data_IF_938122341165
#
_entry.id   IF_938122341165
#
_cell.length_a   1.000
_cell.length_b   1.000
_cell.length_c   1.000
_cell.angle_alpha   90.00
_cell.angle_beta   90.00
_cell.angle_gamma   90.00
#
_symmetry.space_group_name_H-M   'P 1'
#
loop_
_entity.id
_entity.type
_entity.pdbx_description
1 polymer ?
#
# COMPACT_ATOMS: atom_id res chain seq x y z
N UNK A 1 -17.45 19.62 0.22
CA UNK A 1 -16.21 19.73 0.31
C UNK A 1 -15.33 18.89 1.22
N UNK A 2 -15.00 17.58 0.02
CA UNK A 2 -14.43 16.38 0.44
C UNK A 2 -12.89 16.71 1.02
N UNK A 3 -12.71 17.49 1.78
CA UNK A 3 -10.95 17.99 2.70
C UNK A 3 -10.80 16.21 2.96
N UNK A 4 -9.93 15.87 2.27
CA UNK A 4 -8.61 14.98 2.90
C UNK A 4 -8.09 15.50 3.80
N UNK A 5 -7.83 15.24 5.51
CA UNK A 5 -6.60 15.49 5.93
C UNK A 5 -5.31 15.59 4.80
N UNK A 6 -4.18 16.62 4.76
CA UNK A 6 -3.44 16.65 4.50
C UNK A 6 -2.58 15.43 5.31
N UNK A 7 -1.82 14.42 4.29
CA UNK A 7 -1.12 13.34 4.94
C UNK A 7 -0.41 13.45 6.24
N UNK A 8 -1.41 13.31 7.34
CA UNK A 8 -1.07 13.70 8.83
C UNK A 8 0.12 13.16 9.34
N UNK A 9 1.43 14.30 10.02
CA UNK A 9 2.52 13.67 10.09
C UNK A 9 2.47 12.07 10.79
N UNK A 10 3.29 11.43 10.65
CA UNK A 10 2.64 9.91 11.43
C UNK A 10 3.23 10.20 12.90
N UNK A 11 2.05 9.62 13.73
CA UNK A 11 1.99 10.01 14.85
C UNK A 11 3.32 9.58 15.84
N UNK A 12 3.65 8.36 15.56
CA UNK A 12 4.97 7.95 15.92
C UNK A 12 6.07 7.38 14.78
N UNK A 13 7.21 7.67 14.10
CA UNK A 13 7.93 7.13 13.31
C UNK A 13 9.63 6.83 13.81
N UNK A 14 9.58 6.25 15.24
CA UNK A 14 10.68 5.04 15.51
C UNK A 14 11.08 4.65 14.67
N UNK A 15 12.16 3.72 14.79
CA UNK A 15 12.91 2.42 13.98
C UNK A 15 13.56 1.94 14.25
N UNK A 16 13.60 0.67 13.54
CA UNK A 16 14.33 -0.70 14.57
C UNK A 16 15.85 -0.24 13.57
N UNK A 17 16.64 -0.54 14.74
CA UNK A 17 18.32 -0.53 14.27
C UNK A 17 18.65 -1.60 14.30
N UNK A 18 19.93 -1.57 14.17
CA UNK A 18 20.92 -2.64 13.56
C UNK A 18 21.50 -3.32 15.06
N UNK A 19 21.58 -2.90 16.73
CA UNK A 19 21.90 -3.48 17.80
C UNK A 19 21.31 -2.87 18.61
N UNK A 20 21.75 -3.18 20.23
CA UNK A 20 20.86 -3.02 21.61
C UNK A 20 20.86 -1.78 21.88
N UNK A 21 21.83 -1.06 21.31
CA UNK A 21 22.06 0.66 21.35
C UNK A 21 21.15 1.65 20.55
N UNK A 22 20.53 1.28 19.74
CA UNK A 22 19.52 1.84 19.42
C UNK A 22 18.25 1.79 20.31
N UNK A 23 18.37 0.78 21.00
CA UNK A 23 16.68 1.19 22.05
C UNK A 23 15.82 0.06 21.43
N UNK A 24 15.66 0.13 20.05
CA UNK A 24 14.74 -0.78 19.40
C UNK A 24 16.04 -1.30 18.24
N UNK A 25 15.80 -2.89 18.51
CA UNK A 25 16.46 -3.96 18.21
C UNK A 25 15.72 -5.07 17.03
N UNK A 26 16.14 -5.09 16.17
CA UNK A 26 15.27 -6.58 15.98
C UNK A 26 15.55 -7.94 16.81
N UNK A 27 14.67 -8.28 17.36
CA UNK A 27 14.89 -9.10 18.44
C UNK A 27 13.18 -10.68 17.74
N UNK A 28 13.80 -11.53 18.24
CA UNK A 28 12.25 -12.13 17.55
C UNK A 28 11.11 -12.14 18.72
N UNK A 29 9.83 -12.33 18.52
CA UNK A 29 8.84 -12.16 19.28
C UNK A 29 8.63 -11.10 20.09
N UNK A 30 9.68 -9.85 19.98
CA UNK A 30 9.15 -8.53 20.28
C UNK A 30 8.00 -7.60 19.78
N UNK A 31 8.16 -7.84 18.72
CA UNK A 31 7.35 -6.75 18.14
C UNK A 31 6.54 -7.35 17.58
N UNK A 32 5.09 -6.43 16.98
CA UNK A 32 3.82 -6.96 16.99
C UNK A 32 3.13 -6.06 15.69
N UNK A 33 2.74 -6.39 14.78
CA UNK A 33 2.45 -5.51 13.60
C UNK A 33 0.38 -5.68 13.76
N UNK A 34 0.23 -4.40 13.80
CA UNK A 34 -1.26 -4.32 14.02
C UNK A 34 -2.07 -3.53 12.40
N UNK A 35 -2.30 -4.32 11.15
CA UNK A 35 -2.78 -4.15 10.23
C UNK A 35 -4.56 -4.10 9.92
N UNK A 36 -4.78 -3.61 8.94
CA UNK A 36 -5.91 -3.26 8.30
C UNK A 36 -5.63 -3.89 6.90
N UNK A 37 -5.76 -5.24 6.10
CA UNK A 37 -5.61 -5.46 4.51
C UNK A 37 -5.64 -4.51 3.65
N UNK A 38 -7.34 -3.69 3.62
CA UNK A 38 -7.66 -2.47 2.88
C UNK A 38 -7.31 -1.42 2.55
N UNK A 39 -6.26 -1.42 3.95
CA UNK A 39 -5.57 -0.19 3.61
C UNK A 39 -4.08 -0.25 2.99
N UNK A 40 -3.51 0.82 1.57
CA UNK A 40 -2.39 0.39 1.42
C UNK A 40 -1.21 0.16 1.44
N UNK A 41 -0.96 0.92 2.94
CA UNK A 41 0.01 0.66 3.61
C UNK A 41 0.18 -1.03 4.60
N UNK A 42 -0.95 -0.77 5.16
CA UNK A 42 -1.25 -2.17 5.92
C UNK A 42 -0.78 -3.11 5.00
N UNK A 43 -1.30 -3.39 3.31
CA UNK A 43 -1.23 -4.65 2.70
C UNK A 43 0.33 -4.39 2.02
N UNK A 44 0.74 -3.30 1.40
CA UNK A 44 2.44 -3.47 1.66
C UNK A 44 3.16 -3.96 2.56
N UNK A 45 3.18 -3.57 4.05
CA UNK A 45 3.55 -4.27 4.84
C UNK A 45 3.04 -5.91 5.14
N UNK A 46 2.20 -6.11 4.72
CA UNK A 46 1.17 -7.90 4.93
C UNK A 46 2.44 -8.55 3.77
N UNK A 47 2.18 -8.08 2.98
CA UNK A 47 3.27 -8.82 1.36
C UNK A 47 4.72 -8.76 1.78
N UNK A 48 5.18 -7.79 2.26
CA UNK A 48 6.74 -7.41 2.48
C UNK A 48 6.80 -8.53 3.67
N UNK A 49 5.93 -8.63 4.64
CA UNK A 49 6.27 -9.20 5.73
C UNK A 49 6.38 -11.14 5.65
N UNK A 50 5.15 -11.32 4.39
CA UNK A 50 5.19 -12.60 4.11
C UNK A 50 6.10 -13.30 3.12
N UNK A 51 6.52 -12.38 2.34
CA UNK A 51 7.53 -12.81 1.37
C UNK A 51 8.76 -12.75 2.36
N UNK A 52 9.41 -12.45 3.35
CA UNK A 52 10.40 -12.48 4.13
C UNK A 52 10.09 -13.74 5.11
N UNK A 53 9.18 -14.25 5.01
CA UNK A 53 8.69 -15.23 6.12
C UNK A 53 8.57 -15.16 7.54
N UNK A 54 8.23 -13.73 7.83
CA UNK A 54 8.55 -13.31 9.27
C UNK A 54 7.04 -13.90 10.40
N UNK A 55 6.21 -14.36 10.34
CA UNK A 55 5.14 -15.50 10.57
C UNK A 55 5.69 -15.36 12.29
N UNK A 56 6.70 -16.82 12.29
CA UNK A 56 6.94 -16.95 13.28
C UNK A 56 7.71 -15.45 14.12
N UNK A 57 8.53 -14.85 13.74
CA UNK A 57 9.35 -13.84 14.65
C UNK A 57 8.10 -13.05 14.89
N UNK A 58 7.47 -12.40 13.97
CA UNK A 58 6.72 -11.06 14.09
C UNK A 58 5.18 -11.38 14.03
N UNK A 59 4.39 -11.45 14.78
CA UNK A 59 3.02 -11.87 14.96
C UNK A 59 1.90 -10.44 14.37
N UNK A 60 1.09 -10.84 13.81
CA UNK A 60 0.19 -9.67 13.00
C UNK A 60 -0.63 -9.73 13.69
N UNK A 61 -1.75 -8.90 13.80
CA UNK A 61 -3.03 -8.51 14.65
C UNK A 61 -3.83 -7.87 13.15
N UNK A 62 -4.80 -8.65 12.83
CA UNK A 62 -5.51 -8.28 11.46
C UNK A 62 -6.80 -7.63 12.29
N UNK A 63 -6.75 -6.31 12.12
CA UNK A 63 -7.67 -5.67 12.33
C UNK A 63 -9.32 -5.53 11.03
N UNK A 64 -10.32 -5.07 11.68
CA UNK A 64 -11.19 -5.05 10.45
C UNK A 64 -11.03 -3.98 9.25
N UNK A 65 -11.51 -4.20 7.76
CA UNK A 65 -12.04 -3.41 7.05
C UNK A 65 -11.94 -2.39 7.37
N UNK A 66 -13.30 -2.13 7.97
CA UNK A 66 -13.85 -0.72 7.94
C UNK A 66 -13.46 -0.08 9.69
N UNK A 67 -12.50 0.77 9.95
CA UNK A 67 -12.60 1.93 11.74
C UNK A 67 -13.67 1.84 12.32
N UNK A 68 -13.49 1.26 13.27
CA UNK A 68 -15.07 1.68 14.04
C UNK A 68 -15.40 3.38 14.44
N UNK A 69 -14.01 4.18 14.23
CA UNK A 69 -14.26 5.60 14.22
C UNK A 69 -14.41 6.47 13.28
N UNK A 70 -15.10 7.58 12.96
CA UNK A 70 -15.65 8.35 11.82
C UNK A 70 -14.65 8.92 11.58
N UNK A 71 -13.53 9.10 12.15
CA UNK A 71 -12.09 9.79 12.24
C UNK A 71 -11.11 8.75 11.66
N UNK A 72 -11.58 7.40 11.09
CA UNK A 72 -10.70 6.67 10.87
C UNK A 72 -9.95 5.89 11.57
N UNK A 73 -10.54 5.87 13.22
CA UNK A 73 -9.47 4.97 14.20
C UNK A 73 -10.10 3.39 14.44
N UNK A 74 -9.29 2.53 14.91
CA UNK A 74 -9.70 1.57 15.51
C UNK A 74 -10.15 1.62 17.21
N UNK A 75 -10.97 1.19 17.52
CA UNK A 75 -11.26 1.13 19.52
C UNK A 75 -9.89 0.38 20.48
N UNK A 76 -9.74 -0.81 19.29
CA UNK A 76 -9.00 -2.00 20.04
C UNK A 76 -7.48 -0.83 19.76
N UNK A 77 -7.04 -0.16 18.75
CA UNK A 77 -5.90 0.14 19.02
C UNK A 77 -5.48 1.74 19.84
N UNK A 78 -6.65 2.24 20.47
CA UNK A 78 -6.79 3.22 21.43
C UNK A 78 -5.59 2.93 22.56
N UNK A 79 -5.64 2.17 23.61
CA UNK A 79 -5.54 1.80 24.59
C UNK A 79 -3.64 1.98 24.19
N UNK A 80 -2.95 1.33 23.00
CA UNK A 80 -1.49 1.00 22.76
C UNK A 80 -1.49 2.65 22.15
N UNK A 81 -2.10 3.58 21.35
CA UNK A 81 -1.88 5.07 21.26
C UNK A 81 -1.60 5.74 22.47
N UNK A 82 -2.54 5.76 23.69
CA UNK A 82 -2.49 6.17 24.72
C UNK A 82 -1.17 5.73 25.38
N UNK A 83 -1.29 4.56 25.64
CA UNK A 83 0.56 4.51 26.61
C UNK A 83 1.35 5.14 25.77
N UNK A 84 1.70 5.65 24.56
CA UNK A 84 2.52 5.74 24.04
C UNK A 84 2.74 7.41 23.56
N UNK A 85 1.79 8.27 23.73
CA UNK A 85 1.45 9.42 24.09
C UNK A 85 0.09 9.64 24.36
N UNK A 86 0.56 10.64 26.09
CA UNK A 86 -0.52 10.85 26.64
C UNK A 86 -1.72 11.94 26.43
N UNK A 87 -2.77 11.38 25.79
CA UNK A 87 -3.90 12.88 26.03
C UNK A 87 -3.77 12.40 23.95
N UNK A 88 -3.59 10.96 23.70
CA UNK A 88 -3.15 11.54 22.04
C UNK A 88 -5.11 11.83 21.60
N UNK A 89 -4.56 13.04 20.62
CA UNK A 89 -6.01 13.52 19.99
C UNK A 89 -6.19 13.35 18.49
N UNK A 90 -5.44 12.51 18.22
CA UNK A 90 -5.42 11.88 16.15
C UNK A 90 -6.01 10.61 17.07
N UNK A 91 -7.05 9.96 15.75
CA UNK A 91 -7.14 8.37 15.42
C UNK A 91 -6.48 7.55 15.50
N UNK A 92 -6.46 6.77 16.35
CA UNK A 92 -5.37 5.44 16.27
C UNK A 92 -5.76 4.61 15.13
N UNK A 93 -5.57 4.70 14.25
CA UNK A 93 -5.05 4.37 13.12
C UNK A 93 -3.77 2.95 12.74
N UNK A 94 -4.23 2.12 11.62
CA UNK A 94 -3.04 1.36 11.17
C UNK A 94 -2.51 1.89 10.21
N UNK A 95 -1.13 1.43 9.60
CA UNK A 95 -0.68 0.15 10.29
C UNK A 95 0.08 0.83 11.57
N UNK A 96 0.32 -0.44 12.54
CA UNK A 96 0.80 -0.01 13.72
C UNK A 96 2.25 -0.79 14.05
N UNK A 97 3.45 -0.80 13.47
CA UNK A 97 4.21 -1.34 14.36
C UNK A 97 4.81 -0.95 16.35
N UNK A 98 3.91 -2.40 16.87
CA UNK A 98 4.34 -2.32 18.06
C UNK A 98 5.09 -2.98 18.93
N UNK A 99 5.97 -2.60 20.10
CA UNK A 99 6.92 -3.28 20.84
C UNK A 99 5.99 -3.95 22.06
N UNK A 100 6.32 -5.08 22.21
CA UNK A 100 5.32 -5.74 23.09
C UNK A 100 6.12 -5.71 24.17
N UNK A 101 7.37 -6.07 24.75
CA UNK A 101 8.10 -5.59 25.91
C UNK A 101 7.60 -4.04 26.72
N UNK A 102 7.24 -3.30 25.86
CA UNK A 102 7.27 -2.11 26.56
C UNK A 102 5.52 -1.11 26.32
N UNK A 103 5.00 -2.41 25.70
CA UNK A 103 3.46 -2.07 25.33
C UNK A 103 3.52 -0.59 24.87
N UNK A 104 4.19 -0.26 23.99
CA UNK A 104 3.92 0.57 23.23
C UNK A 104 4.51 0.98 21.59
N UNK A 105 3.70 1.63 20.89
CA UNK A 105 4.40 2.06 19.38
C UNK A 105 5.24 2.99 19.13
N UNK A 106 5.95 1.62 18.23
CA UNK A 106 7.43 2.15 17.64
C UNK A 106 6.99 3.50 16.47
N UNK A 107 6.05 2.86 15.60
CA UNK A 107 6.25 3.38 14.31
C UNK A 107 4.80 3.30 13.33
N UNK A 108 4.03 4.14 13.13
CA UNK A 108 2.92 3.93 12.12
C UNK A 108 3.20 4.71 10.65
N UNK A 109 4.95 4.43 10.43
CA UNK A 109 5.32 5.11 9.22
C UNK A 109 5.38 4.06 8.44
N UNK A 110 4.54 3.77 7.45
CA UNK A 110 4.57 2.25 6.74
C UNK A 110 5.83 2.04 6.01
N UNK A 111 6.27 2.65 5.22
CA UNK A 111 7.56 2.96 4.61
C UNK A 111 8.72 2.33 5.41
N UNK A 112 9.00 3.17 6.69
CA UNK A 112 9.82 3.02 7.58
C UNK A 112 9.89 1.74 7.96
N UNK A 113 8.55 0.92 8.73
CA UNK A 113 8.01 -0.42 8.96
C UNK A 113 8.46 -1.22 7.96
N UNK A 114 8.13 -1.06 6.61
CA UNK A 114 8.54 -1.84 5.16
C UNK A 114 9.88 -2.20 5.43
N UNK A 115 10.77 -0.78 4.92
CA UNK A 115 12.20 -0.60 4.68
C UNK A 115 13.04 -1.69 6.59
N UNK A 116 12.17 -1.47 7.60
CA UNK A 116 12.72 -2.28 8.57
C UNK A 116 12.92 -3.31 9.20
N UNK A 117 11.49 -3.71 8.37
CA UNK A 117 11.27 -5.60 8.62
C UNK A 117 12.36 -6.12 7.56
N UNK A 118 12.33 -5.21 5.54
CA UNK A 118 13.40 -6.23 5.01
C UNK A 118 14.66 -5.78 5.61
N UNK A 119 15.19 -4.95 6.00
CA UNK A 119 16.90 -4.70 6.36
C UNK A 119 16.93 -4.98 7.78
N UNK A 120 16.19 -5.67 8.54
CA UNK A 120 16.42 -6.12 10.03
C UNK A 120 15.91 -7.78 10.29
N UNK A 121 15.03 -8.25 9.77
CA UNK A 121 14.71 -9.55 9.76
C UNK A 121 14.83 -10.47 8.49
N UNK A 122 14.61 -9.71 7.02
CA UNK A 122 14.97 -10.69 6.12
C UNK A 122 16.28 -11.52 6.03
N UNK A 123 16.57 -13.13 6.33
CA UNK A 123 16.68 -13.83 6.85
C UNK A 123 16.33 -14.91 5.69
N UNK A 124 15.61 -15.56 5.18
CA UNK A 124 14.86 -16.29 4.50
C UNK A 124 13.82 -16.15 3.45
N UNK A 125 13.76 -15.10 3.09
CA UNK A 125 13.48 -14.51 1.82
C UNK A 125 13.95 -13.62 0.55
N UNK A 126 13.17 -12.93 -0.61
CA UNK A 126 13.82 -12.27 -1.21
C UNK A 126 14.57 -11.36 -0.87
N UNK A 127 15.51 -10.69 -1.31
CA UNK A 127 15.92 -9.65 -0.64
C UNK A 127 15.62 -7.98 -1.51
N UNK A 128 14.64 -7.51 -0.68
CA UNK A 128 14.03 -6.57 -1.09
C UNK A 128 14.75 -5.60 -1.35
N UNK A 129 15.69 -4.81 -0.70
CA UNK A 129 16.41 -3.62 -0.82
C UNK A 129 17.68 -4.52 -1.15
N UNK A 130 18.58 -4.95 -2.08
CA UNK A 130 19.71 -5.20 -2.78
C UNK A 130 20.18 -3.96 -2.68
N UNK A 131 21.88 -4.54 -2.16
CA UNK A 131 23.01 -3.11 -2.31
C UNK A 131 22.75 -1.76 -3.20
N UNK A 132 22.55 -0.77 -3.07
CA UNK A 132 22.22 0.17 -4.20
C UNK A 132 20.99 0.84 -4.61
N UNK A 133 20.26 -0.33 -4.73
CA UNK A 133 18.66 0.14 -4.95
C UNK A 133 18.26 1.22 -3.95
N UNK A 134 18.04 0.92 -2.98
CA UNK A 134 17.30 1.87 -2.21
C UNK A 134 17.17 3.75 -3.31
N UNK A 135 17.67 4.08 -3.69
CA UNK A 135 17.02 5.47 -4.37
C UNK A 135 16.37 5.11 -5.51
N UNK A 136 16.64 4.05 -6.24
CA UNK A 136 15.20 3.97 -7.23
C UNK A 136 14.25 3.05 -6.99
N UNK A 137 14.10 2.41 -5.77
CA UNK A 137 12.98 1.94 -5.27
C UNK A 137 12.22 3.29 -4.46
N UNK A 138 12.61 3.89 -3.72
CA UNK A 138 12.21 5.99 -3.30
C UNK A 138 12.03 6.52 -4.50
N UNK A 139 12.62 6.40 -5.33
CA UNK A 139 12.24 7.18 -7.20
C UNK A 139 10.56 6.26 -7.30
N UNK A 140 10.34 4.87 -7.38
CA UNK A 140 9.32 4.15 -7.71
C UNK A 140 8.42 4.66 -6.76
N UNK A 141 8.89 4.40 -5.49
CA UNK A 141 7.64 4.38 -4.59
C UNK A 141 6.77 6.21 -4.37
N UNK A 142 8.10 7.13 -4.63
CA UNK A 142 7.25 8.28 -5.20
C UNK A 142 6.24 8.63 -6.34
N UNK A 143 6.87 8.16 -7.44
CA UNK A 143 6.45 7.85 -9.23
C UNK A 143 4.48 7.10 -8.78
N UNK A 144 4.57 6.00 -7.98
CA UNK A 144 3.11 5.52 -7.16
C UNK A 144 2.70 6.51 -6.89
N UNK A 145 3.03 6.90 -5.61
CA UNK A 145 2.11 8.21 -5.00
C UNK A 145 1.80 9.44 -5.82
N UNK A 146 2.55 9.92 -6.17
CA UNK A 146 2.65 11.45 -7.06
C UNK A 146 1.56 10.97 -8.41
N UNK A 147 2.42 9.95 -9.07
CA UNK A 147 2.01 10.12 -10.38
C UNK A 147 0.71 9.06 -10.47
N UNK A 148 0.68 8.25 -9.53
CA UNK A 148 -0.72 7.37 -10.03
C UNK A 148 -1.61 7.66 -8.59
N UNK A 149 -1.62 7.39 -7.10
CA UNK A 149 -2.68 7.45 -6.55
C UNK A 149 -3.19 9.07 -6.16
N UNK A 150 -2.23 9.94 -6.43
CA UNK A 150 -2.60 11.39 -6.42
C UNK A 150 -3.33 12.01 -7.82
N UNK A 151 -2.35 11.44 -8.55
CA UNK A 151 -3.04 11.88 -10.36
C UNK A 151 -4.49 11.20 -9.98
N UNK A 152 -4.80 9.84 -10.06
CA UNK A 152 -6.06 9.32 -10.60
C UNK A 152 -6.99 9.98 -9.53
N UNK A 153 -6.50 10.26 -7.52
CA UNK A 153 -7.59 10.80 -7.05
C UNK A 153 -7.69 12.22 -7.80
N UNK A 154 -6.99 13.31 -7.89
CA UNK A 154 -7.20 14.30 -8.50
C UNK A 154 -8.46 14.32 -10.08
N UNK A 155 -8.33 13.15 -10.95
CA UNK A 155 -8.65 12.68 -12.07
C UNK A 155 -10.23 12.92 -11.49
N UNK A 156 -10.00 12.00 -10.33
CA UNK A 156 -12.11 11.41 -9.78
C UNK A 156 -12.68 12.97 -9.18
N UNK A 157 -11.48 13.85 -8.52
CA UNK A 157 -12.57 14.70 -8.31
C UNK A 157 -13.32 15.43 -8.25
N UNK A 158 -15.15 15.16 -8.18
CA UNK A 158 -16.18 15.79 -8.47
C UNK A 158 -16.19 17.53 -8.84
N UNK A 159 -16.26 18.02 -9.62
CA UNK A 159 -16.52 19.80 -9.84
C UNK A 159 -15.39 20.24 -10.16
N UNK A 160 -13.94 19.62 -10.77
CA UNK A 160 -13.23 20.67 -11.79
C UNK A 160 -13.91 20.48 -12.80
N UNK A 161 -13.28 21.45 -13.92
CA UNK A 161 -13.22 21.54 -14.94
C UNK A 161 -12.60 20.78 -15.89
N UNK A 162 -13.12 20.92 -17.14
CA UNK A 162 -12.81 19.44 -17.97
C UNK A 162 -11.02 19.58 -18.14
N UNK A 163 -10.43 20.96 -18.14
CA UNK A 163 -9.36 21.20 -18.49
C UNK A 163 -8.33 20.43 -17.34
N UNK A 164 -8.75 20.59 -16.19
CA UNK A 164 -8.40 20.41 -14.86
C UNK A 164 -8.36 18.70 -14.46
N UNK A 165 -9.53 18.05 -15.14
CA UNK A 165 -9.36 16.51 -15.04
C UNK A 165 -7.99 16.13 -16.19
N UNK A 166 -7.94 16.64 -17.08
CA UNK A 166 -7.39 16.30 -18.64
C UNK A 166 -5.39 16.11 -17.84
N UNK A 167 -5.25 17.15 -17.72
CA UNK A 167 -3.75 16.82 -16.76
C UNK A 167 -3.10 16.15 -15.85
N UNK A 168 -3.85 16.18 -14.75
CA UNK A 168 -3.92 14.65 -13.77
C UNK A 168 -4.24 13.02 -14.39
N UNK A 169 -4.87 13.38 -15.23
CA UNK A 169 -5.07 12.14 -16.43
C UNK A 169 -3.80 11.34 -17.22
N UNK A 170 -3.32 12.58 -17.47
CA UNK A 170 -2.59 12.94 -18.34
C UNK A 170 -0.72 11.61 -17.84
N UNK A 171 -1.05 12.82 -16.71
CA UNK A 171 0.29 12.43 -15.53
C UNK A 171 -0.16 10.74 -14.89
N UNK A 172 -1.59 10.47 -15.23
CA UNK A 172 -1.64 9.21 -14.93
C UNK A 172 -1.00 7.94 -15.40
N UNK A 173 -1.67 8.30 -17.44
CA UNK A 173 -1.12 7.29 -18.01
C UNK A 173 0.12 7.60 -18.25
N UNK A 174 1.12 8.61 -18.06
CA UNK A 174 2.32 8.73 -18.14
C UNK A 174 2.89 7.62 -17.37
N UNK A 175 2.27 7.85 -16.51
CA UNK A 175 3.11 7.02 -15.46
C UNK A 175 3.01 5.62 -15.48
N UNK A 176 2.10 5.24 -15.75
CA UNK A 176 1.56 3.45 -16.46
C UNK A 176 2.10 3.45 -17.44
N UNK A 177 2.22 4.41 -18.87
CA UNK A 177 3.13 3.96 -19.59
C UNK A 177 4.73 3.36 -19.41
N UNK A 178 5.48 4.11 -18.59
CA UNK A 178 6.28 4.14 -18.19
C UNK A 178 6.67 2.99 -17.56
N UNK A 179 5.67 2.68 -16.80
CA UNK A 179 5.92 1.00 -15.92
C UNK A 179 5.41 -0.31 -17.54
N UNK A 180 4.83 -0.07 -18.02
CA UNK A 180 4.34 -0.76 -19.39
C UNK A 180 5.33 -0.89 -20.22
N UNK A 181 5.85 0.38 -20.46
CA UNK A 181 7.52 -0.09 -21.27
C UNK A 181 8.26 -1.04 -20.46
N UNK A 182 8.45 -0.54 -19.42
CA UNK A 182 9.77 -1.27 -18.58
C UNK A 182 9.30 -2.87 -18.07
N UNK A 183 8.23 -3.18 -18.32
CA UNK A 183 7.49 -4.22 -17.92
C UNK A 183 7.41 -5.19 -18.84
N UNK A 184 7.48 -4.25 -20.35
CA UNK A 184 7.37 -5.67 -21.55
C UNK A 184 8.72 -6.08 -21.94
N UNK A 185 9.80 -5.55 -21.24
CA UNK A 185 11.50 -5.76 -21.58
C UNK A 185 11.76 -6.24 -20.40
N UNK A 186 11.46 -6.47 -19.16
CA UNK A 186 11.70 -6.79 -18.15
C UNK A 186 10.47 -7.62 -17.28
N UNK A 187 10.83 -8.45 -16.11
CA UNK A 187 10.38 -9.20 -15.22
C UNK A 187 9.87 -8.83 -14.58
N UNK A 188 10.16 -7.75 -13.39
CA UNK A 188 10.24 -7.15 -12.37
C UNK A 188 10.97 -5.28 -12.86
N UNK A 189 9.99 -4.53 -12.12
CA UNK A 189 10.45 -3.00 -11.95
C UNK A 189 11.68 -2.40 -12.09
N UNK A 190 12.39 -3.44 -11.32
CA UNK A 190 14.03 -3.05 -11.12
C UNK A 190 15.01 -4.05 -11.74
N UNK A 191 14.60 -5.04 -12.68
CA UNK A 191 15.68 -5.89 -13.60
C UNK A 191 14.94 -7.41 -12.84
N UNK A 192 15.33 -8.40 -12.84
CA UNK A 192 15.29 -9.83 -12.90
C UNK A 192 14.74 -10.29 -11.43
N UNK A 193 15.14 -9.41 -10.55
CA UNK A 193 14.52 -10.19 -8.77
C UNK A 193 13.50 -9.39 -8.36
N UNK A 194 12.46 -9.81 -7.79
CA UNK A 194 11.57 -9.26 -6.78
C UNK A 194 12.23 -8.26 -5.98
N UNK A 195 12.25 -6.72 -5.55
CA UNK A 195 12.32 -5.51 -4.64
C UNK A 195 11.05 -5.37 -4.35
N UNK A 196 11.24 -4.42 -3.13
CA UNK A 196 10.30 -3.29 -2.24
C UNK A 196 9.42 -2.60 -3.63
N UNK A 197 10.21 -2.43 -4.29
CA UNK A 197 9.64 -1.35 -6.18
C UNK A 197 8.48 -2.49 -6.23
N UNK A 198 8.63 -3.90 -6.95
CA UNK A 198 7.40 -4.74 -6.72
C UNK A 198 5.78 -3.93 -6.22
N UNK A 199 6.23 -4.22 -4.85
CA UNK A 199 5.24 -4.25 -3.51
C UNK A 199 4.94 -3.22 -3.62
N UNK A 200 5.26 -2.12 -3.77
CA UNK A 200 4.87 -0.33 -4.25
C UNK A 200 3.80 -0.85 -5.66
N UNK A 201 4.51 -1.02 -6.92
CA UNK A 201 3.86 -0.84 -7.52
C UNK A 201 2.45 -1.85 -7.54
N UNK A 202 2.57 -2.92 -7.19
CA UNK A 202 1.16 -4.37 -7.12
C UNK A 202 0.36 -3.04 -6.28
N UNK A 203 0.64 -3.09 -4.98
CA UNK A 203 -0.43 -2.40 -4.39
C UNK A 203 -1.00 -1.01 -5.11
N UNK A 204 -0.75 -0.19 -5.19
CA UNK A 204 -0.89 1.15 -6.14
C UNK A 204 -1.87 0.44 -7.16
N UNK A 205 -1.37 -0.55 -7.74
CA UNK A 205 -2.57 -1.22 -9.28
C UNK A 205 -3.45 -1.40 -8.59
N UNK A 206 -3.36 -2.77 -7.26
CA UNK A 206 -4.75 -2.98 -6.63
C UNK A 206 -5.35 -1.63 -6.12
N UNK A 207 -4.91 -0.76 -5.60
CA UNK A 207 -6.00 0.38 -5.42
C UNK A 207 -6.43 1.15 -7.04
N UNK A 208 -5.84 1.40 -7.52
CA UNK A 208 -6.00 2.13 -9.03
C UNK A 208 -7.54 1.27 -9.84
N UNK A 209 -7.44 -0.02 -9.70
CA UNK A 209 -8.70 -0.80 -10.36
C UNK A 209 -9.31 -0.72 -8.62
N UNK A 210 -9.13 -1.04 -7.90
CA UNK A 210 -10.56 -1.43 -6.82
C UNK A 210 -10.68 0.00 -6.01
N UNK A 211 -10.65 1.34 -6.13
CA UNK A 211 -10.99 2.63 -5.45
C UNK A 211 -10.51 3.13 -6.48
N UNK A 212 -9.82 3.85 -7.40
CA UNK A 212 -9.53 5.11 -8.14
C UNK A 212 -10.20 4.96 -9.21
N UNK A 213 -10.47 3.71 -9.38
CA UNK A 213 -11.79 3.43 -10.98
C UNK A 213 -13.11 3.57 -10.95
N UNK A 214 -13.60 3.96 -9.42
CA UNK A 214 -14.76 4.06 -9.35
C UNK A 214 -15.35 5.67 -9.21
N UNK A 215 -14.18 6.31 -9.44
CA UNK A 215 -14.19 7.91 -9.91
C UNK A 215 -14.12 8.44 -10.99
N UNK A 216 -13.49 7.65 -11.43
CA UNK A 216 -12.82 7.54 -13.35
C UNK A 216 -13.84 7.80 -14.32
N UNK A 217 -13.93 8.21 -15.38
CA UNK A 217 -15.41 7.76 -16.66
C UNK A 217 -14.56 6.42 -17.52
N UNK A 218 -15.48 6.14 -18.30
CA UNK A 218 -15.24 4.80 -19.00
C UNK A 218 -14.12 4.87 -20.27
N UNK A 219 -13.84 5.96 -20.52
CA UNK A 219 -12.86 6.22 -21.68
C UNK A 219 -11.53 6.47 -20.70
N UNK A 220 -11.57 6.85 -19.54
CA UNK A 220 -9.90 6.95 -18.72
C UNK A 220 -9.54 5.36 -17.97
N UNK A 221 -10.85 4.66 -17.76
CA UNK A 221 -10.73 3.74 -17.51
C UNK A 221 -10.42 2.54 -18.69
N UNK A 222 -10.35 2.43 -19.89
CA UNK A 222 -10.19 1.96 -21.20
C UNK A 222 -8.97 2.04 -21.51
N UNK A 223 -8.15 3.01 -21.35
CA UNK A 223 -7.07 3.78 -21.54
C UNK A 223 -6.35 3.28 -20.32
N UNK A 224 -6.50 3.43 -19.18
CA UNK A 224 -5.88 2.26 -18.13
C UNK A 224 -5.76 1.29 -18.51
N UNK A 225 -6.97 0.25 -18.82
CA UNK A 225 -6.75 -0.95 -19.11
C UNK A 225 -5.69 -1.80 -20.34
N UNK A 226 -5.63 -0.79 -21.35
CA UNK A 226 -4.67 -0.63 -22.43
C UNK A 226 -3.52 -1.00 -22.27
N UNK A 227 -2.69 -1.43 -20.97
CA UNK A 227 -1.48 -1.49 -20.11
C UNK A 227 -1.74 -3.25 -20.42
N UNK A 228 -0.81 -4.26 -21.54
CA UNK A 228 -1.40 -5.64 -20.94
C UNK A 228 -0.70 -5.81 -20.23
N UNK A 229 0.98 -5.65 -20.70
CA UNK A 229 2.15 -6.28 -19.89
C UNK A 229 1.96 -5.96 -18.28
N UNK A 230 1.76 -4.67 -18.26
CA UNK A 230 0.95 -4.30 -16.71
C UNK A 230 0.31 -4.87 -15.67
N UNK A 231 -0.60 -5.14 -16.72
CA UNK A 231 -1.68 -5.95 -15.89
C UNK A 231 -1.55 -7.66 -15.89
N UNK A 232 -0.53 -7.98 -16.92
CA UNK A 232 -0.10 -9.26 -17.03
C UNK A 232 0.61 -9.35 -15.77
N UNK A 233 1.54 -8.73 -15.50
CA UNK A 233 2.21 -8.74 -14.49
C UNK A 233 1.85 -8.43 -13.19
N UNK A 234 0.83 -7.39 -13.13
CA UNK A 234 0.09 -7.72 -11.55
C UNK A 234 -0.64 -8.68 -11.11
N UNK A 235 -1.27 -9.60 -12.32
CA UNK A 235 -1.74 -10.96 -12.12
C UNK A 235 -0.41 -11.94 -11.55
N UNK A 236 0.44 -11.63 -12.31
CA UNK A 236 1.39 -12.90 -12.57
C UNK A 236 1.89 -12.69 -10.49
N UNK A 237 2.26 -11.01 -9.86
CA UNK A 237 2.50 -11.11 -8.70
C UNK A 237 1.52 -11.61 -7.78
N UNK A 238 -0.21 -10.99 -8.39
CA UNK A 238 -1.05 -12.00 -7.52
C UNK A 238 -1.51 -13.17 -7.42
N UNK A 239 -0.81 -13.98 -8.44
CA UNK A 239 -1.06 -15.64 -8.24
C UNK A 239 -0.09 -16.18 -7.43
N UNK A 240 1.18 -15.47 -6.91
CA UNK A 240 2.34 -15.60 -5.36
C UNK A 240 1.37 -15.57 -3.98
N UNK A 241 1.45 -16.55 -3.71
CA UNK A 241 0.77 -16.67 -1.75
C UNK A 241 0.88 -15.43 -1.20
N UNK A 242 2.18 -14.91 -1.29
CA UNK A 242 2.80 -13.70 -0.34
C UNK A 242 1.26 -12.34 -0.55
N UNK A 243 0.84 -12.56 -1.84
CA UNK A 243 0.10 -11.26 -2.71
C UNK A 243 -1.16 -11.36 -2.79
N UNK A 244 -1.50 -12.24 -3.86
CA UNK A 244 -2.98 -12.90 -3.72
C UNK A 244 -3.96 -13.36 -2.21
N UNK A 245 -3.03 -13.80 -1.61
CA UNK A 245 -4.14 -14.35 -0.62
C UNK A 245 -4.05 -13.48 0.58
N UNK A 246 -3.63 -12.10 0.62
CA UNK A 246 -4.00 -11.28 1.06
C UNK A 246 -4.94 -10.51 0.94
N UNK A 247 -5.28 -10.13 -0.74
CA UNK A 247 -6.45 -9.44 -1.36
C UNK A 247 -7.55 -9.86 -0.98
N UNK A 248 -8.41 -9.21 0.32
CA UNK A 248 -9.45 -9.02 0.12
C UNK A 248 -10.58 -8.41 -0.62
N UNK A 249 -10.64 -8.46 -2.00
CA UNK A 249 -11.24 -7.31 -3.02
C UNK A 249 -12.67 -6.81 -1.86
N UNK A 250 -13.43 -7.48 -1.55
CA UNK A 250 -15.25 -7.28 -1.16
C UNK A 250 -14.64 -6.43 0.32
N UNK A 251 -13.49 -6.24 0.95
CA UNK A 251 -13.45 -5.55 2.33
C UNK A 251 -12.70 -4.52 1.62
N UNK A 252 -11.92 -4.12 0.83
CA UNK A 252 -11.47 -2.61 -0.60
C UNK A 252 -12.73 -2.05 -0.42
N UNK A 253 -13.56 -2.58 -1.11
CA UNK A 253 -14.92 -2.03 -1.20
C UNK A 253 -15.53 -1.60 -0.29
N UNK A 254 -15.60 -2.25 0.57
CA UNK A 254 -16.36 -2.19 1.73
C UNK A 254 -15.30 -0.87 2.79
N UNK A 255 -14.44 -0.77 2.66
CA UNK A 255 -13.85 0.44 3.25
C UNK A 255 -13.85 1.22 2.41
N UNK A 256 -13.87 1.10 1.06
CA UNK A 256 -13.89 2.54 -0.02
C UNK A 256 -15.03 2.79 0.40
N UNK A 257 -16.33 2.18 0.50
CA UNK A 257 -17.94 2.96 0.49
C UNK A 257 -18.06 3.33 1.16
N UNK A 258 -17.72 2.95 2.65
CA UNK A 258 -17.75 3.15 4.28
C UNK A 258 -17.14 4.79 4.69
N UNK A 259 -16.34 5.15 4.00
CA UNK A 259 -15.68 6.30 3.66
C UNK A 259 -15.72 7.58 2.14
N UNK A 260 -16.08 6.72 1.21
CA UNK A 260 -16.24 7.58 0.10
C UNK A 260 -17.04 8.45 0.34
N UNK A 261 -16.80 9.91 0.01
CA UNK A 261 -18.32 10.67 -0.28
C UNK A 261 -18.27 11.42 -1.22
N UNK A 262 -17.92 10.82 -2.29
CA UNK A 262 -17.76 10.84 -3.50
C UNK A 262 -19.35 10.53 -4.18
N UNK A 263 -19.70 10.77 -5.27
CA UNK A 263 -20.39 10.11 -6.35
C UNK A 263 -19.77 9.26 -7.28
N UNK A 264 -20.08 7.95 -7.53
CA UNK A 264 -19.16 7.14 -8.38
C UNK A 264 -19.66 7.67 -10.00
N UNK A 265 -18.48 7.12 -10.86
CA UNK A 265 -18.73 7.34 -12.10
C UNK A 265 -18.66 5.89 -12.83
N UNK A 266 -18.85 6.62 -14.20
CA UNK A 266 -19.19 5.54 -15.34
C UNK A 266 -18.08 4.19 -15.18
N UNK A 267 -17.07 4.68 -14.74
CA UNK A 267 -15.87 3.43 -14.39
C UNK A 267 -16.36 2.19 -13.46
N UNK A 268 -16.99 2.85 -13.08
CA UNK A 268 -17.36 1.80 -11.48
C UNK A 268 -17.85 0.64 -12.13
N UNK A 269 -18.65 0.33 -13.13
CA UNK A 269 -19.03 -0.93 -13.74
C UNK A 269 -17.98 -1.45 -14.27
N UNK A 270 -16.91 -1.09 -14.22
CA UNK A 270 -16.00 -1.82 -15.40
C UNK A 270 -14.49 -2.05 -14.43
N UNK A 271 -14.37 -3.57 -14.52
CA UNK A 271 -13.03 -3.90 -13.73
C UNK A 271 -12.16 -3.94 -14.43
N UNK A 272 -11.03 -3.23 -14.43
CA UNK A 272 -9.81 -3.31 -15.38
C UNK A 272 -8.79 -4.66 -15.41
N UNK A 273 -9.13 -4.77 -13.94
CA UNK A 273 -8.14 -6.57 -14.69
C UNK A 273 -9.36 -7.88 -13.43
N UNK A 274 -8.85 -8.80 -13.96
CA UNK A 274 -10.03 -9.73 -13.31
C UNK A 274 -8.47 -10.68 -12.59
N UNK A 275 -8.61 -10.24 -10.99
CA UNK A 275 -7.45 -10.36 -10.57
C UNK A 275 -7.32 -11.95 -9.85
N UNK A 276 -8.45 -12.74 -10.36
CA UNK A 276 -8.86 -14.08 -10.03
C UNK A 276 -8.32 -14.97 -11.25
N UNK A 277 -8.38 -14.59 -12.55
CA UNK A 277 -7.37 -15.52 -13.59
C UNK A 277 -5.84 -15.43 -13.24
N UNK A 278 -6.45 -16.51 -13.55
CA UNK A 278 -4.90 -17.31 -13.17
C UNK A 278 -4.02 -16.81 -14.54
N UNK A 279 -2.61 -16.18 -14.85
CA UNK A 279 -1.89 -15.60 -15.33
C UNK A 279 -1.26 -16.73 -16.30
N UNK A 280 -1.93 -17.33 -17.71
CA UNK A 280 -1.77 -18.01 -18.47
C UNK A 280 -0.44 -17.18 -19.21
N UNK A 281 1.01 -17.26 -18.77
CA UNK A 281 1.63 -16.98 -19.79
C UNK A 281 1.81 -18.04 -21.12
N UNK A 282 1.54 -17.84 -22.03
CA UNK A 282 1.83 -18.40 -22.98
C UNK A 282 2.67 -18.32 -23.93
#
# INVERSE_FOLDING_TARGET
MSATPSAAAPAFRGRIGCDTSSGHYAAPHRYRLHLSLPCPGSLRIAVTHRLLGLGDLLPVDLLPAVPDTPDGGFVSLRPLYEASSHHHRGPAAAPVLSDAWTGRVVSTHAPDIERDLALRFGTSGPELYPRGTAGRIEAVARMCAEGIDEAAQTAGELGIGHAAHAEPLGTLLDALGSLERCLSEQEFVLGERLTAADVHVWTTLVQLDTVHRWHLDADAVDRIAAHPALWAYARGLAAHPAFGTLLDLDAIARRHHARCRGREAAGAAMPIVDWNASAGRV
#
